data_IF_472463433529
#
_entry.id   IF_472463433529
#
_cell.length_a   1.000
_cell.length_b   1.000
_cell.length_c   1.000
_cell.angle_alpha   90.00
_cell.angle_beta   90.00
_cell.angle_gamma   90.00
#
_symmetry.space_group_name_H-M   'P 1'
#
loop_
_entity.id
_entity.type
_entity.pdbx_description
1 polymer ?
#
# COMPACT_ATOMS: atom_id res chain seq x y z
N UNK A 1 -11.29 -23.70 21.24
CA UNK A 1 -11.42 -23.11 21.11
C UNK A 1 -11.06 -22.87 20.44
N UNK A 2 -10.43 -22.52 20.24
CA UNK A 2 -9.95 -22.09 19.53
C UNK A 2 -9.66 -21.64 18.44
N UNK A 3 -10.91 -20.87 17.88
CA UNK A 3 -10.93 -20.82 16.55
C UNK A 3 -10.79 -19.22 16.83
N UNK A 4 -10.66 -18.49 17.72
CA UNK A 4 -11.17 -17.14 17.35
C UNK A 4 -9.33 -16.72 17.22
N UNK A 5 -8.58 -17.74 18.21
CA UNK A 5 -7.40 -17.69 18.32
C UNK A 5 -6.90 -18.12 17.14
N UNK A 6 -7.69 -19.15 16.05
CA UNK A 6 -7.59 -19.45 14.71
C UNK A 6 -7.59 -18.08 14.05
N UNK A 7 -8.43 -17.22 13.88
CA UNK A 7 -8.67 -16.23 13.53
C UNK A 7 -7.08 -15.09 13.55
N UNK A 8 -7.05 -15.41 14.65
CA UNK A 8 -5.45 -14.18 14.59
C UNK A 8 -4.44 -14.77 14.10
N UNK A 9 -4.60 -16.62 14.57
CA UNK A 9 -2.85 -17.57 14.01
C UNK A 9 -3.63 -17.17 12.30
N UNK A 10 -4.60 -17.10 11.66
CA UNK A 10 -4.77 -16.80 10.15
C UNK A 10 -4.48 -15.59 10.04
N UNK A 11 -4.19 -14.67 10.63
CA UNK A 11 -3.53 -13.27 9.87
C UNK A 11 -2.32 -13.42 9.44
N UNK A 12 -1.87 -12.66 8.06
CA UNK A 12 -0.35 -12.60 7.74
C UNK A 12 -0.40 -11.38 7.76
N UNK A 13 0.95 -11.02 8.56
CA UNK A 13 1.45 -9.89 8.41
C UNK A 13 2.74 -9.53 7.80
N UNK A 14 2.82 -9.09 7.12
CA UNK A 14 4.40 -8.96 6.45
C UNK A 14 5.13 -7.71 6.11
N UNK A 15 5.88 -7.38 6.59
CA UNK A 15 6.69 -5.96 6.40
C UNK A 15 8.18 -6.22 5.82
N UNK A 16 8.05 -4.87 4.75
CA UNK A 16 9.08 -5.40 3.70
C UNK A 16 9.80 -3.73 3.78
N UNK A 17 11.37 -3.53 4.05
CA UNK A 17 12.18 -2.40 4.07
C UNK A 17 12.17 -2.06 2.64
N UNK A 18 11.57 -1.03 2.86
CA UNK A 18 11.56 0.08 0.87
C UNK A 18 13.35 1.02 1.33
N UNK A 19 13.88 0.68 0.30
CA UNK A 19 15.41 1.30 0.66
C UNK A 19 16.20 1.56 -0.79
N UNK A 20 15.77 0.45 -2.01
CA UNK A 20 16.13 0.14 -3.25
C UNK A 20 15.21 -0.05 -4.14
N UNK A 21 15.48 -0.71 -5.84
CA UNK A 21 14.28 -1.38 -6.19
C UNK A 21 14.78 -2.68 -6.53
N UNK A 22 15.15 -3.43 -5.66
CA UNK A 22 15.02 -4.34 -5.44
C UNK A 22 14.29 -4.67 -4.01
N UNK A 23 13.75 -3.89 -3.31
CA UNK A 23 13.20 -4.20 -1.81
C UNK A 23 12.05 -4.13 -3.06
N UNK A 24 11.64 -2.73 -3.31
CA UNK A 24 10.45 -2.58 -4.26
C UNK A 24 10.24 -3.88 -5.57
N UNK A 25 10.68 -3.91 -5.99
CA UNK A 25 10.36 -5.33 -6.70
C UNK A 25 9.68 -6.36 -5.56
N UNK A 26 10.38 -6.96 -4.58
CA UNK A 26 9.98 -7.91 -3.32
C UNK A 26 8.73 -7.52 -2.92
N UNK A 27 8.58 -6.27 -2.92
CA UNK A 27 7.08 -5.40 -2.23
C UNK A 27 6.39 -6.35 -3.16
N UNK A 28 6.66 -6.15 -4.11
CA UNK A 28 5.25 -6.25 -5.14
C UNK A 28 4.83 -7.84 -5.44
N UNK A 29 6.09 -8.68 -5.68
CA UNK A 29 6.16 -10.08 -5.46
C UNK A 29 4.91 -10.30 -4.46
N UNK A 30 5.30 -9.99 -3.09
CA UNK A 30 4.71 -10.29 -2.33
C UNK A 30 3.44 -9.75 -2.36
N UNK A 31 2.71 -8.85 -2.68
CA UNK A 31 1.64 -8.19 -2.76
C UNK A 31 0.66 -9.24 -3.65
N UNK A 32 1.34 -9.78 -4.60
CA UNK A 32 0.89 -10.37 -5.86
C UNK A 32 0.70 -11.65 -5.47
N UNK A 33 1.65 -12.62 -4.52
CA UNK A 33 1.15 -14.13 -3.93
C UNK A 33 0.50 -13.82 -2.54
N UNK A 34 0.23 -12.90 -1.85
CA UNK A 34 -0.55 -12.74 -0.93
C UNK A 34 -2.06 -12.29 -1.84
N UNK A 35 -2.37 -11.94 -2.04
CA UNK A 35 -3.62 -11.33 -2.93
C UNK A 35 -4.35 -12.86 -3.69
N UNK A 36 -2.69 -13.95 -4.36
CA UNK A 36 -3.52 -14.86 -4.70
C UNK A 36 -3.55 -15.80 -3.78
N UNK A 37 -3.17 -15.48 -2.48
CA UNK A 37 -3.60 -16.77 -1.97
C UNK A 37 -4.95 -15.95 -0.96
N UNK A 38 -5.03 -15.09 -0.48
CA UNK A 38 -6.50 -14.32 0.10
C UNK A 38 -7.29 -14.75 -0.97
N UNK A 39 -7.36 -14.88 -2.12
CA UNK A 39 -8.47 -15.06 -3.16
C UNK A 39 -8.86 -13.74 -3.70
N UNK A 40 -7.93 -12.71 -4.14
CA UNK A 40 -8.35 -11.68 -5.02
C UNK A 40 -8.91 -12.45 -6.29
N UNK A 41 -9.66 -11.40 -7.01
CA UNK A 41 -9.78 -11.46 -8.36
C UNK A 41 -8.60 -10.99 -9.15
N UNK A 42 -8.32 -11.60 -9.80
CA UNK A 42 -7.18 -11.44 -10.96
C UNK A 42 -6.67 -9.82 -11.14
N UNK A 43 -8.09 -9.38 -11.29
CA UNK A 43 -8.25 -7.50 -11.13
C UNK A 43 -7.55 -6.82 -9.90
N UNK A 44 -8.31 -7.27 -9.07
CA UNK A 44 -8.07 -7.15 -7.71
C UNK A 44 -6.51 -7.01 -7.58
N UNK A 45 -6.04 -8.57 -7.58
CA UNK A 45 -5.08 -8.77 -7.24
C UNK A 45 -3.76 -7.86 -8.29
N UNK A 46 -4.29 -7.29 -9.20
CA UNK A 46 -3.44 -6.50 -10.37
C UNK A 46 -3.29 -5.42 -9.63
N UNK A 47 -4.39 -4.80 -9.39
CA UNK A 47 -4.43 -3.42 -8.53
C UNK A 47 -3.46 -3.29 -7.31
N UNK A 48 -3.93 -3.97 -6.76
CA UNK A 48 -3.14 -4.01 -5.52
C UNK A 48 -1.57 -4.02 -5.93
N UNK A 49 -0.89 -5.21 -7.01
CA UNK A 49 0.49 -5.05 -7.01
C UNK A 49 0.27 -3.44 -7.54
N UNK A 50 -0.16 -3.21 -8.45
CA UNK A 50 0.20 -1.68 -9.25
C UNK A 50 0.31 -0.97 -8.14
N UNK A 51 -0.25 -0.41 -6.87
CA UNK A 51 -0.52 0.39 -5.93
C UNK A 51 0.46 -0.52 -5.18
N UNK A 52 0.80 -1.22 -4.56
CA UNK A 52 2.12 -1.52 -3.99
C UNK A 52 3.51 -1.08 -4.66
N UNK A 53 3.47 -0.77 -5.68
CA UNK A 53 4.61 -0.62 -6.52
C UNK A 53 4.72 1.53 -6.82
N UNK A 54 3.45 1.95 -7.14
CA UNK A 54 3.23 2.82 -6.81
C UNK A 54 3.78 3.63 -5.70
N UNK A 55 3.35 3.08 -4.21
CA UNK A 55 3.47 3.45 -2.84
C UNK A 55 5.04 3.50 -2.42
N UNK A 56 5.43 2.53 -2.98
CA UNK A 56 6.63 1.88 -2.54
C UNK A 56 7.74 2.66 -3.86
N UNK A 57 7.84 3.18 -4.90
CA UNK A 57 8.15 3.93 -5.71
C UNK A 57 8.49 5.68 -4.94
N UNK A 58 7.06 5.91 -4.53
CA UNK A 58 6.97 7.14 -3.45
C UNK A 58 7.58 7.82 -2.84
N UNK A 59 7.97 6.67 -1.80
CA UNK A 59 8.66 6.26 -0.52
C UNK A 59 10.19 6.80 -1.19
N UNK A 60 10.65 5.77 -2.15
CA UNK A 60 12.27 6.02 -2.77
C UNK A 60 12.21 7.14 -3.22
N UNK A 61 11.45 7.81 -3.76
CA UNK A 61 11.49 9.37 -4.02
C UNK A 61 11.60 10.72 -3.56
N UNK A 62 10.71 10.24 -2.19
CA UNK A 62 10.72 11.75 -1.69
C UNK A 62 10.97 11.64 0.04
N UNK A 63 11.45 10.41 0.28
CA UNK A 63 11.78 9.91 1.57
C UNK A 63 13.26 9.18 1.59
N UNK A 64 13.72 8.06 0.62
CA UNK A 64 14.63 7.87 0.40
C UNK A 64 14.73 6.35 1.20
N UNK A 65 14.00 6.21 1.91
CA UNK A 65 13.54 4.68 2.93
C UNK A 65 12.25 4.55 3.21
N UNK A 66 11.52 3.80 3.38
CA UNK A 66 10.48 3.27 4.82
C UNK A 66 9.88 2.04 4.52
N UNK A 67 9.24 1.57 4.65
CA UNK A 67 8.49 0.07 4.74
C UNK A 67 6.71 0.30 4.15
N UNK A 68 6.81 -0.95 3.84
CA UNK A 68 5.48 -1.36 3.24
C UNK A 68 4.78 -2.49 3.89
N UNK A 69 3.77 -2.49 4.78
CA UNK A 69 3.21 -3.94 5.33
C UNK A 69 2.35 -4.31 4.80
N UNK A 70 2.14 -5.90 4.70
CA UNK A 70 0.85 -6.30 4.06
C UNK A 70 0.31 -6.88 4.77
N UNK A 71 -0.64 -6.98 5.17
CA UNK A 71 -1.83 -7.97 6.26
C UNK A 71 -3.48 -8.42 5.41
N UNK A 72 -3.47 -9.61 5.88
CA UNK A 72 -4.54 -9.94 5.62
C UNK A 72 -5.73 -9.62 6.45
N UNK A 73 -6.83 -9.23 5.68
CA UNK A 73 -8.35 -8.97 6.75
C UNK A 73 -9.08 -10.01 6.09
N UNK A 74 -10.19 -9.60 7.25
CA UNK A 74 -11.35 -9.70 6.72
C UNK A 74 -12.41 -9.72 7.64
N UNK A 75 -13.64 -9.54 6.90
CA UNK A 75 -15.01 -8.25 7.42
C UNK A 75 -16.17 -8.88 6.98
N UNK A 76 -16.77 -9.32 7.89
CA UNK A 76 -18.29 -10.14 7.54
C UNK A 76 -17.83 -11.43 6.47
N UNK A 77 -17.29 -11.95 6.75
CA UNK A 77 -16.61 -13.25 5.82
C UNK A 77 -15.92 -13.12 4.89
N UNK A 78 -15.82 -11.60 4.24
CA UNK A 78 -15.05 -11.05 3.02
C UNK A 78 -13.54 -10.48 3.40
N UNK A 79 -12.49 -11.41 2.57
CA UNK A 79 -11.49 -11.31 2.63
C UNK A 79 -10.51 -10.28 1.98
N UNK A 80 -10.15 -9.47 2.75
CA UNK A 80 -9.39 -8.76 1.78
C UNK A 80 -7.26 -8.54 1.95
N UNK A 81 -7.08 -7.66 1.68
CA UNK A 81 -5.59 -7.38 2.13
C UNK A 81 -5.97 -5.90 2.12
N UNK A 82 -4.89 -5.47 3.70
CA UNK A 82 -4.37 -4.24 3.56
C UNK A 82 -3.02 -3.67 3.41
N UNK A 83 -2.79 -2.62 3.00
CA UNK A 83 -1.15 -2.34 2.60
C UNK A 83 -1.10 -1.18 3.63
N UNK A 84 -0.22 -1.14 4.34
CA UNK A 84 0.18 0.25 4.49
C UNK A 84 1.86 0.82 4.21
N UNK A 85 2.10 2.08 3.72
CA UNK A 85 3.18 2.31 3.09
C UNK A 85 3.35 3.84 4.08
N UNK A 86 4.41 3.37 4.99
CA UNK A 86 5.15 4.69 5.86
C UNK A 86 6.61 5.23 5.40
N UNK A 87 6.59 6.28 5.85
CA UNK A 87 8.12 6.90 6.23
C UNK A 87 8.34 7.80 6.98
N UNK A 88 9.93 8.33 6.80
CA UNK A 88 10.02 9.24 7.93
C UNK A 88 10.60 10.24 7.26
N UNK A 89 9.87 10.54 6.14
CA UNK A 89 10.83 11.49 5.03
C UNK A 89 9.61 12.89 5.26
N UNK A 90 10.29 14.15 4.51
CA UNK A 90 9.73 15.29 4.43
C UNK A 90 8.03 15.53 4.93
N UNK A 91 7.64 14.50 4.05
CA UNK A 91 5.85 14.78 4.11
C UNK A 91 5.66 15.27 2.92
N UNK A 92 4.30 14.83 3.20
CA UNK A 92 3.60 16.25 1.78
C UNK A 92 2.96 17.36 2.59
N UNK A 93 3.46 18.46 1.91
CA UNK A 93 2.89 19.81 2.28
C UNK A 93 1.53 20.16 1.95
N UNK A 94 1.17 19.50 0.67
CA UNK A 94 -0.34 19.99 0.45
C UNK A 94 -0.86 18.56 -0.28
N UNK A 95 -1.87 18.26 0.37
CA UNK A 95 -2.29 16.55 0.44
C UNK A 95 -3.39 16.31 -0.39
N UNK A 96 -4.39 18.06 -0.64
CA UNK A 96 -4.70 18.27 -1.46
C UNK A 96 -4.18 18.36 -3.02
N UNK A 97 -3.46 18.75 -2.91
CA UNK A 97 -2.55 19.12 -4.04
C UNK A 97 -1.86 17.82 -4.75
N UNK A 98 -1.35 17.39 -3.57
CA UNK A 98 -1.24 16.07 -4.26
C UNK A 98 -2.11 14.84 -4.74
N UNK A 99 -3.10 14.99 -3.87
CA UNK A 99 -4.63 13.99 -4.44
C UNK A 99 -5.28 14.40 -5.76
N UNK A 100 -4.36 15.41 -6.36
CA UNK A 100 -5.08 15.88 -7.49
C UNK A 100 -4.90 15.54 -9.11
N UNK A 101 -5.68 14.96 -9.98
CA UNK A 101 -5.76 14.04 -10.85
C UNK A 101 -4.61 14.46 -11.80
N UNK A 102 -4.31 14.41 -12.24
CA UNK A 102 -2.58 13.88 -13.20
C UNK A 102 -1.59 15.00 -12.56
N UNK A 103 -1.79 15.46 -11.19
CA UNK A 103 -0.55 15.93 -10.60
C UNK A 103 0.64 14.75 -10.65
N UNK A 104 1.78 15.65 -10.87
CA UNK A 104 2.92 14.76 -11.17
C UNK A 104 3.82 15.63 -10.84
N UNK A 105 5.14 15.82 -9.61
CA UNK A 105 6.42 16.04 -9.79
C UNK A 105 7.51 15.22 -10.25
N UNK A 106 8.22 15.74 -11.04
CA UNK A 106 9.47 15.45 -11.56
C UNK A 106 9.43 14.15 -13.04
N UNK A 107 8.02 14.21 -13.03
CA UNK A 107 7.93 14.06 -14.81
C UNK A 107 7.69 12.78 -14.53
N UNK A 108 7.44 12.30 -13.60
CA UNK A 108 7.46 10.20 -13.79
C UNK A 108 5.80 10.42 -14.23
N UNK A 109 5.70 9.02 -14.70
CA UNK A 109 5.23 8.39 -15.30
C UNK A 109 3.90 7.96 -14.15
N UNK A 110 3.64 8.12 -13.04
CA UNK A 110 3.35 7.30 -12.01
C UNK A 110 1.37 8.07 -11.82
N UNK A 111 0.52 7.10 -11.62
CA UNK A 111 -0.61 7.35 -11.33
C UNK A 111 -0.78 8.42 -10.42
N UNK A 112 0.11 9.08 -9.42
CA UNK A 112 0.01 8.85 -8.07
C UNK A 112 -1.28 8.95 -7.67
N UNK A 113 -1.28 9.72 -6.17
CA UNK A 113 -1.70 9.43 -4.93
C UNK A 113 -3.42 8.97 -5.46
N UNK A 114 -3.60 9.65 -6.57
CA UNK A 114 -5.31 10.23 -7.10
C UNK A 114 -5.41 8.49 -7.43
N UNK A 115 -4.68 8.13 -8.26
CA UNK A 115 -4.74 6.57 -9.13
C UNK A 115 -4.69 5.81 -7.80
N UNK A 116 -3.79 5.67 -7.05
CA UNK A 116 -4.27 4.83 -5.99
C UNK A 116 -5.46 4.84 -5.33
N UNK A 117 -5.71 5.80 -4.42
CA UNK A 117 -7.19 6.07 -4.30
C UNK A 117 -8.45 5.63 -5.43
N UNK A 118 -8.17 5.52 -6.54
CA UNK A 118 -8.89 5.25 -7.18
C UNK A 118 -8.99 3.57 -7.51
N UNK A 119 -7.75 3.02 -7.40
CA UNK A 119 -7.85 1.43 -7.74
C UNK A 119 -8.08 0.54 -5.95
N UNK A 120 -8.29 1.62 -4.74
CA UNK A 120 -8.53 0.54 -3.60
C UNK A 120 -9.64 0.75 -3.38
N UNK A 121 -10.26 0.02 -2.55
CA UNK A 121 -11.85 0.19 -1.67
C UNK A 121 -11.43 1.06 -0.86
N UNK A 122 -10.64 1.12 -0.22
CA UNK A 122 -11.11 1.81 1.20
C UNK A 122 -9.16 2.81 0.85
N UNK A 123 -9.17 4.10 1.66
CA UNK A 123 -8.08 5.03 1.63
C UNK A 123 -7.93 5.69 2.37
N UNK A 124 -6.86 6.04 3.05
CA UNK A 124 -6.54 6.70 4.00
C UNK A 124 -5.02 7.11 3.85
N UNK A 125 -5.08 8.52 3.70
CA UNK A 125 -3.53 9.02 4.33
C UNK A 125 -3.16 10.36 5.22
N UNK A 126 -2.03 10.19 5.75
CA UNK A 126 -2.08 11.31 7.08
C UNK A 126 -0.52 11.80 6.52
N UNK A 127 -0.09 12.95 6.58
CA UNK A 127 1.23 13.33 6.38
C UNK A 127 1.18 14.95 6.93
N UNK A 128 2.26 15.09 7.67
CA UNK A 128 2.88 16.78 8.32
C UNK A 128 4.19 16.64 7.51
N UNK A 129 4.57 18.07 7.24
CA UNK A 129 5.73 18.73 6.87
C UNK A 129 6.58 17.91 7.92
N UNK A 130 7.73 17.35 7.65
CA UNK A 130 8.88 17.12 8.80
C UNK A 130 8.70 15.67 9.34
N UNK A 131 7.38 14.79 9.27
CA UNK A 131 7.35 13.89 9.92
C UNK A 131 6.40 12.82 9.08
N UNK A 132 6.87 12.82 7.73
CA UNK A 132 6.85 11.67 6.94
C UNK A 132 5.18 11.90 6.77
N UNK A 133 4.87 10.41 5.94
CA UNK A 133 3.26 9.85 4.92
C UNK A 133 3.30 8.49 5.42
N UNK A 134 1.98 8.70 6.04
CA UNK A 134 1.58 7.34 6.21
C UNK A 134 0.37 7.22 5.59
N UNK A 135 0.04 6.32 4.07
CA UNK A 135 -1.13 5.51 3.49
C UNK A 135 -1.49 4.48 3.95
N UNK A 136 -2.81 3.98 3.89
CA UNK A 136 -3.60 2.89 4.06
C UNK A 136 -4.38 2.96 3.48
N UNK A 137 -4.65 1.20 2.78
CA UNK A 137 -5.58 1.11 1.87
C UNK A 137 -6.04 -0.36 1.80
N UNK A 138 -7.30 -0.38 1.70
CA UNK A 138 -7.60 -2.05 1.63
C UNK A 138 -7.84 -2.32 0.22
N UNK A 139 -7.69 -3.33 0.07
CA UNK A 139 -8.47 -4.43 -1.42
C UNK A 139 -9.25 -5.86 -1.07
N UNK A 140 -10.59 -5.49 -0.79
CA UNK A 140 -11.22 -6.76 -0.88
C UNK A 140 -11.86 -7.56 -1.99
N UNK A 141 -11.66 -9.03 -1.56
CA UNK A 141 -12.24 -9.42 -2.67
C UNK A 141 -13.54 -9.52 -3.32
#
# INVERSE_FOLDING_TARGET
MTRRVRGAAMRSSLRIIIRDEQSLTTAVLEAARLAKETGLSPVAAQQLATVTSELARNILKYAGRGQIKLENQEHKGRKGIRLIASDSGPGIKDIEQAMAEHYSTGGTLGLGLSGVKRMMDDFAITSQPGQGTRVEAVKWQ
#
